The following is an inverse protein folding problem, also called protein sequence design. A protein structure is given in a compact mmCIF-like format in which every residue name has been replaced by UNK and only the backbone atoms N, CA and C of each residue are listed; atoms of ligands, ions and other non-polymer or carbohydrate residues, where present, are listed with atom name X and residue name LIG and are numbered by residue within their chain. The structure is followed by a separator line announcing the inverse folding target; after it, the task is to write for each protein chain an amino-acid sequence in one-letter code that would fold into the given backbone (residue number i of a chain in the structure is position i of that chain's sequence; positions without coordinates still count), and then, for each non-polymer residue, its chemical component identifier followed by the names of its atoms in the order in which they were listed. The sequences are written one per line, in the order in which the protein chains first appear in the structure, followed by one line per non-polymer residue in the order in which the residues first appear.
data_IF_912685660429
#
_entry.id   IF_912685660429
#
_cell.length_a   1.000
_cell.length_b   1.000
_cell.length_c   1.000
_cell.angle_alpha   90.00
_cell.angle_beta   90.00
_cell.angle_gamma   90.00
#
_symmetry.space_group_name_H-M   'P 1'
#
loop_
_entity.id
_entity.type
_entity.pdbx_description
1 polymer ?
#
# COMPACT_ATOMS: atom_id res chain seq x y z
N UNK A 1 -24.63 4.75 8.03
CA UNK A 1 -24.54 6.11 7.75
C UNK A 1 -23.32 6.91 6.63
N UNK A 2 -23.92 7.33 5.40
CA UNK A 2 -22.81 7.88 4.79
C UNK A 2 -21.46 8.76 5.16
N UNK A 3 -20.31 8.26 5.35
CA UNK A 3 -19.53 9.22 5.84
C UNK A 3 -19.54 10.72 4.93
N UNK A 4 -18.89 12.04 5.27
CA UNK A 4 -19.36 13.32 4.72
C UNK A 4 -18.17 13.20 3.83
N UNK A 5 -18.48 13.98 2.94
CA UNK A 5 -17.10 14.31 1.81
C UNK A 5 -16.19 15.14 2.56
N UNK A 6 -16.34 15.82 3.46
CA UNK A 6 -15.19 16.32 4.10
C UNK A 6 -14.40 14.89 4.97
N UNK A 7 -15.20 14.13 5.30
CA UNK A 7 -14.36 13.32 6.38
C UNK A 7 -13.39 12.49 5.52
N UNK A 8 -13.78 12.34 4.38
CA UNK A 8 -13.57 11.44 3.22
C UNK A 8 -12.16 12.05 2.65
N UNK A 9 -12.72 13.47 2.63
CA UNK A 9 -10.98 13.82 1.85
C UNK A 9 -9.89 14.45 2.83
N UNK A 10 -10.45 14.37 4.06
CA UNK A 10 -9.16 14.26 5.55
C UNK A 10 -8.62 12.77 5.20
N UNK A 11 -9.84 11.65 5.69
CA UNK A 11 -8.80 10.68 5.20
C UNK A 11 -8.10 10.21 3.94
N UNK A 12 -7.76 11.15 3.27
CA UNK A 12 -6.95 11.10 2.03
C UNK A 12 -5.57 10.99 1.98
N UNK A 13 -5.05 12.04 3.83
CA UNK A 13 -3.75 11.97 3.63
C UNK A 13 -3.13 10.10 4.24
N UNK A 14 -3.85 9.94 4.87
CA UNK A 14 -3.70 8.42 5.43
C UNK A 14 -3.67 7.49 4.25
N UNK A 15 -4.54 7.37 3.20
CA UNK A 15 -4.57 6.75 2.48
C UNK A 15 -3.16 6.95 1.61
N UNK A 16 -3.16 8.07 1.04
CA UNK A 16 -1.63 7.93 0.52
C UNK A 16 -0.56 7.96 1.23
N UNK A 17 -0.25 7.91 2.52
CA UNK A 17 0.64 7.29 3.02
C UNK A 17 0.69 6.09 3.17
N UNK A 18 -0.49 5.01 3.21
CA UNK A 18 -0.67 3.58 3.35
C UNK A 18 -0.16 3.10 1.59
N UNK A 19 -0.22 4.02 0.62
CA UNK A 19 0.14 4.00 -0.52
C UNK A 19 1.32 3.63 -0.82
N UNK A 20 2.76 4.84 0.19
CA UNK A 20 3.77 4.99 0.27
C UNK A 20 4.26 4.33 0.78
N UNK A 21 3.57 4.28 1.98
CA UNK A 21 4.23 2.73 3.16
C UNK A 21 4.47 1.45 2.39
N UNK A 22 3.28 0.95 1.09
CA UNK A 22 3.41 -0.32 0.83
C UNK A 22 4.48 -0.69 -0.33
N UNK A 23 5.12 0.31 -0.90
CA UNK A 23 6.31 0.37 -1.31
C UNK A 23 7.91 0.38 -0.48
N UNK A 24 7.92 0.84 0.55
CA UNK A 24 8.69 1.15 1.06
C UNK A 24 10.37 0.18 1.05
N UNK A 25 10.03 -1.15 1.22
CA UNK A 25 10.79 -2.63 0.55
C UNK A 25 11.71 -2.12 -1.07
N UNK A 26 10.96 -1.84 -1.66
CA UNK A 26 11.01 -1.19 -2.99
C UNK A 26 12.47 0.45 -2.90
N UNK A 27 12.14 1.14 -2.20
CA UNK A 27 12.53 2.58 -1.86
C UNK A 27 13.91 1.74 -1.38
N UNK A 28 14.27 1.13 -0.35
CA UNK A 28 15.26 0.43 0.50
C UNK A 28 15.88 -0.06 -0.29
N UNK A 29 15.65 -1.07 -1.30
CA UNK A 29 16.50 -1.91 -2.10
C UNK A 29 17.28 -0.59 -3.32
N UNK A 30 16.64 0.58 -3.64
CA UNK A 30 17.77 1.38 -4.31
C UNK A 30 18.42 2.21 -3.40
N UNK A 31 18.22 2.41 -2.13
CA UNK A 31 18.60 3.08 -1.25
C UNK A 31 20.09 3.12 -0.55
N UNK A 32 19.33 1.96 -0.04
CA UNK A 32 20.53 0.90 0.83
C UNK A 32 21.85 0.67 0.62
N UNK A 33 22.56 0.86 -0.82
CA UNK A 33 23.71 0.57 -1.28
C UNK A 33 24.10 1.85 -1.07
N UNK A 34 23.95 2.83 -1.24
CA UNK A 34 24.00 4.31 -1.18
C UNK A 34 23.99 5.00 0.04
N UNK A 35 24.33 4.32 1.04
CA UNK A 35 24.19 4.86 2.72
C UNK A 35 25.04 4.49 3.60
N UNK A 36 25.78 4.94 4.35
CA UNK A 36 26.90 4.39 4.91
C UNK A 36 26.98 3.77 6.05
N UNK A 37 25.97 2.28 6.43
CA UNK A 37 25.18 1.51 7.00
C UNK A 37 26.29 0.42 7.24
N UNK A 38 26.52 0.14 8.73
CA UNK A 38 27.10 -1.52 8.82
C UNK A 38 25.77 -2.31 8.90
N UNK A 39 26.55 -3.83 9.12
CA UNK A 39 25.53 -4.57 8.49
C UNK A 39 24.29 -5.06 9.58
N UNK A 40 24.71 -4.29 10.70
CA UNK A 40 23.11 -4.56 11.85
C UNK A 40 22.25 -3.52 11.47
N UNK A 41 22.58 -2.06 10.79
CA UNK A 41 21.68 -1.33 10.48
C UNK A 41 21.01 -1.43 9.45
N UNK A 42 21.56 -1.94 8.35
CA UNK A 42 21.26 -2.80 7.03
C UNK A 42 20.43 -3.61 7.51
N UNK A 43 20.09 -4.34 7.94
CA UNK A 43 19.15 -5.21 8.54
C UNK A 43 17.86 -4.85 9.62
N UNK A 44 18.50 -4.06 10.43
CA UNK A 44 17.37 -3.41 11.25
C UNK A 44 16.58 -2.81 10.12
N UNK A 45 16.90 -1.59 9.56
CA UNK A 45 16.25 -0.88 8.16
C UNK A 45 15.53 -1.72 7.17
N UNK A 46 16.31 -3.10 6.68
CA UNK A 46 15.53 -3.84 5.91
C UNK A 46 14.12 -4.43 6.59
N UNK A 47 14.61 -5.08 7.12
CA UNK A 47 13.37 -5.65 8.26
C UNK A 47 12.09 -4.52 8.46
N UNK A 48 12.21 -3.60 8.95
CA UNK A 48 11.49 -2.36 9.11
C UNK A 48 10.94 -1.80 7.85
N UNK A 49 11.09 -1.42 6.85
CA UNK A 49 10.45 -1.79 4.90
C UNK A 49 10.23 -2.96 4.97
N UNK A 50 10.56 -3.72 5.03
CA UNK A 50 9.57 -5.28 4.93
C UNK A 50 8.42 -5.14 5.95
N UNK A 51 8.46 -5.21 6.84
CA UNK A 51 7.56 -4.93 7.92
C UNK A 51 6.14 -3.92 7.56
N UNK A 52 6.04 -2.67 7.29
CA UNK A 52 5.78 -1.63 7.15
C UNK A 52 4.96 -1.66 5.43
N UNK A 53 5.54 -2.87 4.75
CA UNK A 53 5.62 -2.51 3.13
C UNK A 53 3.86 -4.00 3.87
N UNK A 54 4.25 -4.86 4.34
CA UNK A 54 3.48 -6.02 4.90
C UNK A 54 2.09 -5.28 5.64
N UNK A 55 2.31 -4.58 6.35
CA UNK A 55 1.28 -3.56 7.04
C UNK A 55 0.60 -3.01 6.01
N UNK A 56 1.07 -2.46 5.34
CA UNK A 56 0.57 -1.53 4.59
C UNK A 56 -0.28 -2.38 3.76
N UNK A 57 0.59 -3.10 2.70
CA UNK A 57 -0.23 -4.16 2.48
C UNK A 57 -1.90 -4.60 2.38
N UNK A 58 -1.78 -5.00 3.94
CA UNK A 58 -2.57 -5.98 4.49
C UNK A 58 -3.72 -4.69 4.71
N UNK A 59 -3.39 -3.08 5.01
CA UNK A 59 -4.26 -2.28 5.24
C UNK A 59 -5.06 -1.79 4.08
N UNK A 60 -4.25 -1.63 2.45
CA UNK A 60 -4.65 -1.28 1.56
C UNK A 60 -5.74 -2.61 1.13
N UNK A 61 -5.17 -3.93 1.14
CA UNK A 61 -6.15 -5.34 0.44
C UNK A 61 -7.50 -5.03 1.53
N UNK A 62 -7.03 -4.60 2.89
CA UNK A 62 -8.88 -4.32 3.31
C UNK A 62 -9.31 -2.84 2.59
N UNK A 63 -8.88 -2.10 2.92
CA UNK A 63 -9.40 -0.55 2.29
C UNK A 63 -10.23 -1.08 0.67
N UNK A 64 -10.33 -1.76 0.01
CA UNK A 64 -10.13 -2.38 -1.01
C UNK A 64 -11.62 -3.50 -1.06
N UNK A 65 -11.77 -3.28 0.27
CA UNK A 65 -13.03 -4.20 1.01
C UNK A 65 -14.29 -4.04 0.74
N UNK A 66 -15.16 -4.43 0.60
CA UNK A 66 -16.31 -3.84 1.07
C UNK A 66 -16.46 -3.71 2.30
N UNK A 67 -17.61 -2.33 2.89
CA UNK A 67 -17.38 -1.96 4.23
C UNK A 67 -17.84 -3.14 4.87
N UNK A 68 -17.02 -3.88 5.51
CA UNK A 68 -17.22 -5.13 6.96
C UNK A 68 -17.60 -4.46 8.41
N UNK A 69 -17.19 -3.37 8.71
CA UNK A 69 -17.00 -2.42 9.71
C UNK A 69 -17.42 -0.91 9.84
N UNK A 70 -18.34 -0.40 10.45
CA UNK A 70 -18.45 1.06 10.57
C UNK A 70 -17.60 1.74 11.14
N UNK A 71 -16.30 1.21 11.48
CA UNK A 71 -15.05 1.85 12.03
C UNK A 71 -13.89 2.31 11.16
N UNK A 72 -14.00 1.31 10.00
CA UNK A 72 -13.00 1.57 8.63
C UNK A 72 -13.63 2.25 7.75
N UNK A 73 -12.16 2.99 7.38
CA UNK A 73 -12.49 3.52 6.09
C UNK A 73 -11.82 2.65 4.87
N UNK A 74 -13.03 2.86 3.73
CA UNK A 74 -12.77 2.05 3.04
C UNK A 74 -13.00 2.19 1.41
N UNK A 75 -12.71 2.02 0.24
CA UNK A 75 -12.86 2.13 -1.53
C UNK A 75 -14.16 2.48 -1.07
N UNK A 76 -15.07 1.51 -0.60
CA UNK A 76 -16.65 2.00 -1.32
C UNK A 76 -17.64 3.01 -0.19
N UNK A 77 -16.72 4.11 0.40
CA UNK A 77 -17.49 5.01 1.15
C UNK A 77 -17.39 6.07 -0.02
N UNK A 78 -15.74 6.16 -1.08
CA UNK A 78 -15.76 7.09 -1.72
C UNK A 78 -17.38 7.16 -2.75
N UNK A 79 -18.25 8.37 -2.87
CA UNK A 79 -19.69 7.97 -3.63
C UNK A 79 -19.09 7.68 -5.56
N UNK A 80 -19.75 6.60 -5.98
CA UNK A 80 -19.09 6.51 -7.19
C UNK A 80 -18.20 5.31 -7.85
N UNK A 81 -17.46 5.46 -6.40
CA UNK A 81 -16.38 4.09 -7.10
C UNK A 81 -16.73 2.86 -6.83
N UNK A 82 -16.38 2.18 -7.80
CA UNK A 82 -16.81 0.79 -7.32
C UNK A 82 -15.04 0.30 -7.48
N UNK A 83 -15.40 -0.11 -5.81
CA UNK A 83 -14.02 -1.36 -5.48
C UNK A 83 -13.67 -2.37 -6.10
N UNK A 84 -12.83 -2.70 -6.62
CA UNK A 84 -12.29 -3.84 -7.26
C UNK A 84 -12.03 -5.45 -6.32
N UNK A 85 -12.13 -5.39 -5.29
CA UNK A 85 -12.14 -6.28 -3.82
C UNK A 85 -10.44 -6.29 -3.55
N UNK A 86 -10.45 -7.33 -2.62
CA UNK A 86 -9.55 -7.52 -2.08
C UNK A 86 -8.04 -8.31 -3.10
N UNK A 87 -7.25 -7.58 -3.28
CA UNK A 87 -5.96 -7.77 -4.47
C UNK A 87 -5.20 -9.07 -3.97
N UNK A 88 -4.96 -9.49 -2.55
CA UNK A 88 -4.09 -10.39 -2.21
C UNK A 88 -4.86 -11.76 -2.35
N UNK A 89 -3.90 -12.88 -2.59
CA UNK A 89 -4.46 -13.92 -2.36
C UNK A 89 -4.43 -14.55 -0.99
N UNK A 90 -5.79 -15.54 -0.97
CA UNK A 90 -6.05 -16.29 0.75
C UNK A 90 -4.45 -16.65 1.81
N UNK A 91 -3.65 -17.16 0.97
CA UNK A 91 -2.62 -17.81 1.30
C UNK A 91 -1.41 -16.99 1.65
N UNK A 92 -1.13 -15.56 0.56
CA UNK A 92 -0.22 -14.51 0.92
C UNK A 92 -1.07 -13.82 1.97
N UNK A 93 -2.10 -13.24 2.31
CA UNK A 93 -2.55 -12.59 3.17
C UNK A 93 -2.42 -13.89 4.66
N UNK A 94 -2.35 -14.75 4.83
CA UNK A 94 -2.44 -15.83 5.78
C UNK A 94 -1.02 -15.36 6.15
N UNK A 95 -0.38 -15.43 5.12
CA UNK A 95 1.55 -15.15 5.26
C UNK A 95 1.79 -13.96 6.19
N UNK A 96 1.05 -13.03 6.02
CA UNK A 96 1.37 -11.64 5.96
C UNK A 96 0.47 -11.62 8.01
N UNK A 97 -0.64 -12.10 7.56
CA UNK A 97 -1.01 -12.39 9.23
C UNK A 97 -0.08 -13.21 9.79
N UNK A 98 0.54 -14.20 9.59
CA UNK A 98 1.43 -15.21 10.61
C UNK A 98 2.81 -14.33 10.49
N UNK A 99 2.99 -13.55 9.81
CA UNK A 99 4.70 -12.81 10.28
C UNK A 99 4.09 -11.41 11.17
N UNK A 100 2.91 -10.64 10.94
CA UNK A 100 2.86 -9.39 11.62
C UNK A 100 2.72 -9.82 12.70
N UNK A 101 1.53 -10.75 13.67
CA UNK A 101 0.95 -10.76 14.60
C UNK A 101 0.96 -12.03 15.32
N UNK A 102 1.80 -13.07 14.59
CA UNK A 102 2.34 -14.45 15.56
C UNK A 102 3.91 -14.89 15.50
N UNK A 103 4.01 -15.31 16.96
CA UNK A 103 5.22 -15.90 16.91
C UNK A 103 5.25 -17.55 16.40
N UNK A 104 5.52 -17.51 15.14
CA UNK A 104 5.39 -19.02 14.38
C UNK A 104 6.57 -19.90 14.34
N UNK A 105 6.65 -21.37 13.87
CA UNK A 105 7.79 -22.04 14.36
C UNK A 105 8.39 -22.17 12.73
N UNK A 106 7.78 -21.18 11.70
CA UNK A 106 7.99 -21.24 10.36
C UNK A 106 9.46 -19.72 10.51
N UNK A 107 9.10 -18.82 11.37
CA UNK A 107 9.64 -17.98 11.61
C UNK A 107 11.25 -18.17 12.24
N UNK A 108 11.35 -19.21 12.88
CA UNK A 108 12.67 -19.93 13.39
C UNK A 108 13.49 -20.80 11.91
N UNK A 109 12.31 -21.59 11.47
CA UNK A 109 13.13 -22.55 10.27
C UNK A 109 13.21 -21.52 8.95
N UNK A 110 12.74 -20.44 8.91
CA UNK A 110 13.22 -19.59 7.72
C UNK A 110 12.88 -18.42 8.19
N UNK A 111 14.37 -17.58 8.47
CA UNK A 111 14.63 -16.57 9.57
C UNK A 111 14.37 -15.31 8.16
N UNK A 112 14.78 -15.40 6.97
CA UNK A 112 14.91 -14.62 5.79
C UNK A 112 13.71 -15.17 5.29
N UNK A 113 12.41 -14.63 5.53
CA UNK A 113 11.15 -14.84 4.64
C UNK A 113 11.55 -13.91 3.91
N UNK A 114 11.74 -14.33 2.35
CA UNK A 114 11.88 -14.05 0.92
C UNK A 114 10.59 -14.01 0.55
N UNK A 115 10.08 -12.34 0.83
CA UNK A 115 8.93 -12.25 0.27
C UNK A 115 9.01 -11.73 -1.45
N UNK A 116 8.02 -12.67 -2.14
CA UNK A 116 8.51 -12.93 -3.66
C UNK A 116 7.79 -11.25 -4.29
N UNK A 117 8.76 -10.80 -5.06
CA UNK A 117 8.97 -9.35 -5.50
C UNK A 117 7.30 -8.83 -5.95
N UNK A 118 6.70 -10.02 -6.55
CA UNK A 118 5.11 -9.77 -7.23
C UNK A 118 4.11 -8.86 -5.82
N UNK A 119 4.55 -9.79 -4.64
CA UNK A 119 3.67 -9.07 -3.67
C UNK A 119 3.66 -7.78 -3.65
N UNK A 120 4.96 -6.99 -3.35
CA UNK A 120 5.32 -5.56 -3.34
C UNK A 120 4.57 -4.90 -4.06
N UNK A 121 4.48 -5.34 -5.49
CA UNK A 121 3.55 -4.37 -6.57
C UNK A 121 1.85 -5.22 -6.97
N UNK A 122 1.86 -5.69 -5.81
CA UNK A 122 0.30 -5.98 -5.92
C UNK A 122 -1.09 -5.31 -5.42
N UNK A 123 -0.23 -3.84 -4.84
CA UNK A 123 -1.64 -2.80 -4.67
C UNK A 123 -1.41 -2.06 -5.37
N UNK A 124 -0.03 -1.72 -6.63
CA UNK A 124 -0.41 -0.61 -7.46
C UNK A 124 -1.06 0.01 -8.47
N UNK A 125 -2.06 -1.38 -9.21
CA UNK A 125 -3.23 -1.24 -9.79
C UNK A 125 -4.00 -0.88 -9.23
N UNK A 126 -4.79 -1.48 -8.09
CA UNK A 126 -5.70 -1.24 -7.35
C UNK A 126 -5.70 0.39 -7.14
N UNK A 127 -4.70 0.53 -6.58
CA UNK A 127 -4.14 2.50 -6.27
C UNK A 127 -4.25 3.13 -7.22
N UNK A 128 -3.39 2.81 -8.63
CA UNK A 128 -3.63 3.55 -9.41
C UNK A 128 -5.21 3.55 -9.86
N UNK A 129 -6.02 3.07 -9.62
CA UNK A 129 -7.83 3.02 -10.18
C UNK A 129 -8.00 3.81 -9.27
N UNK A 130 -7.85 3.81 -8.25
CA UNK A 130 -8.39 4.93 -7.13
C UNK A 130 -8.17 6.06 -7.11
N UNK A 131 -6.53 6.58 -7.48
CA UNK A 131 -6.21 7.69 -7.77
C UNK A 131 -6.62 8.40 -8.89
N UNK A 132 -6.77 7.32 -10.11
CA UNK A 132 -7.62 7.87 -11.06
C UNK A 132 -9.23 8.91 -11.10
N UNK A 133 -10.02 7.57 -10.21
CA UNK A 133 -11.43 8.49 -9.53
C UNK A 133 -10.78 9.23 -9.11
N UNK A 134 -9.94 9.33 -7.84
CA UNK A 134 -10.20 10.43 -6.89
C UNK A 134 -9.94 12.15 -7.81
N UNK A 135 -9.05 11.86 -8.72
CA UNK A 135 -8.91 13.18 -9.66
C UNK A 135 -9.64 13.38 -10.69
N UNK A 136 -10.43 12.10 -11.26
CA UNK A 136 -11.70 12.38 -12.21
C UNK A 136 -13.22 12.89 -11.64
N UNK A 137 -13.16 12.38 -10.42
CA UNK A 137 -14.60 11.96 -9.85
C UNK A 137 -15.12 12.68 -8.70
N UNK A 138 -13.53 12.49 -7.35
CA UNK A 138 -13.64 13.41 -6.39
C UNK A 138 -13.47 14.79 -6.29
N UNK A 139 -11.84 15.05 -6.97
CA UNK A 139 -11.31 16.24 -5.88
C UNK A 139 -11.48 16.95 -7.00
N UNK A 140 -11.82 18.61 -6.56
CA UNK A 140 -11.51 19.66 -7.68
C UNK A 140 -10.05 19.76 -7.95
N UNK A 141 -9.35 20.43 -9.24
CA UNK A 141 -8.32 21.02 -8.82
C UNK A 141 -7.62 22.07 -8.05
N UNK A 142 -8.29 22.62 -7.35
CA UNK A 142 -8.33 23.76 -5.99
C UNK A 142 -7.94 22.75 -4.61
N UNK A 143 -8.74 21.84 -4.62
CA UNK A 143 -8.03 20.96 -3.51
C UNK A 143 -7.12 20.60 -3.35
N UNK A 144 -6.85 20.92 -2.06
CA UNK A 144 -4.82 20.38 -1.39
C UNK A 144 -4.33 19.39 -1.73
N UNK A 145 -4.91 18.24 -2.04
CA UNK A 145 -4.90 16.63 -2.19
C UNK A 145 -4.55 16.62 -3.61
N UNK A 146 -5.34 17.10 -4.59
CA UNK A 146 -5.05 17.01 -5.84
C UNK A 146 -3.70 16.80 -6.75
N UNK A 147 -2.76 18.04 -6.57
CA UNK A 147 -1.45 17.57 -7.31
C UNK A 147 -0.76 16.97 -6.69
N UNK A 148 -0.85 16.80 -4.87
CA UNK A 148 0.29 15.43 -4.19
C UNK A 148 -0.37 13.68 -4.96
N UNK A 149 -1.99 14.23 -5.33
CA UNK A 149 -2.08 12.87 -5.70
C UNK A 149 -2.09 12.36 -6.98
N UNK A 150 -1.40 13.37 -7.59
CA UNK A 150 -1.41 13.59 -9.48
C UNK A 150 -0.10 13.21 -9.53
N UNK A 151 0.82 13.60 -8.08
CA UNK A 151 2.10 13.21 -8.90
C UNK A 151 2.37 12.05 -8.27
N UNK A 152 1.79 11.06 -7.12
CA UNK A 152 1.66 9.55 -6.70
C UNK A 152 1.20 8.72 -8.05
N UNK A 153 0.20 9.25 -8.34
CA UNK A 153 -0.36 8.70 -9.79
C UNK A 153 0.35 8.47 -10.72
N UNK A 154 1.15 9.30 -10.97
CA UNK A 154 2.17 9.65 -11.98
C UNK A 154 3.46 9.12 -11.62
N UNK A 155 3.90 8.94 -10.74
CA UNK A 155 4.66 8.02 -10.41
C UNK A 155 4.75 6.69 -10.50
N UNK A 156 3.17 5.86 -9.63
CA UNK A 156 2.92 4.63 -10.05
C UNK A 156 2.39 4.32 -11.51
N UNK A 157 2.33 5.11 -12.65
CA UNK A 157 2.20 4.98 -13.56
C UNK A 157 3.55 4.77 -14.63
N UNK A 158 4.57 5.73 -14.74
CA UNK A 158 5.89 5.39 -14.58
C UNK A 158 6.66 3.99 -14.51
N UNK A 159 6.09 3.42 -13.33
CA UNK A 159 7.04 2.36 -12.06
C UNK A 159 6.20 1.36 -13.40
N UNK A 160 4.98 1.40 -13.01
CA UNK A 160 4.30 0.06 -14.03
C UNK A 160 4.11 -0.24 -15.90
N UNK A 161 4.75 1.09 -15.91
CA UNK A 161 4.82 1.09 -17.68
C UNK A 161 6.42 0.49 -17.95
N UNK A 162 7.22 0.26 -16.91
CA UNK A 162 8.72 0.19 -16.84
C UNK A 162 8.54 -1.30 -16.42
N UNK A 163 7.86 -1.94 -15.39
CA UNK A 163 7.60 -3.73 -15.38
C UNK A 163 7.24 -4.05 -16.28
N UNK A 164 6.43 -3.80 -17.07
CA UNK A 164 5.13 -4.38 -18.14
C UNK A 164 6.61 -4.58 -19.54
N UNK A 165 7.53 -3.50 -19.65
CA UNK A 165 8.61 -3.85 -20.93
C UNK A 165 9.81 -4.48 -20.11
N UNK A 166 9.89 -5.13 -19.12
CA UNK A 166 11.23 -5.93 -18.46
C UNK A 166 10.45 -7.20 -18.94
#
# INVERSE_FOLDING_TARGET
MSRSRSELHDALVHVRYTIDQSISTLYWGVLESKLPLDGMQRAIFANACIESTLVSLRILNEFFTREKTKDRITASHYPGYRTPGPFLSKPDLQRINDHLAHLTWQRLTKPAAQWPHRLFLSALIPCQHFLHYLLREFLSPADREHAPISQELYAIEQFLQRVHMA
#
